data_IF_171396317421
#
_entry.id   IF_171396317421
#
_cell.length_a   1.000
_cell.length_b   1.000
_cell.length_c   1.000
_cell.angle_alpha   90.00
_cell.angle_beta   90.00
_cell.angle_gamma   90.00
#
_symmetry.space_group_name_H-M   'P 1'
#
loop_
_entity.id
_entity.type
_entity.pdbx_description
1 polymer ?
#
# COMPACT_ATOMS: atom_id res chain seq x y z
N UNK A 1 2.70 14.80 -5.38
CA UNK A 1 2.63 13.45 -5.07
C UNK A 1 3.32 12.94 -5.76
N UNK A 2 3.84 12.79 -6.94
CA UNK A 2 4.88 11.84 -7.65
C UNK A 2 6.07 11.57 -6.72
N UNK A 3 6.97 13.15 -6.24
CA UNK A 3 8.09 13.08 -5.06
C UNK A 3 7.90 12.18 -4.03
N UNK A 4 6.43 12.05 -3.23
CA UNK A 4 6.56 11.61 -2.00
C UNK A 4 6.36 9.91 -2.68
N UNK A 5 5.76 9.61 -3.90
CA UNK A 5 5.51 8.10 -4.56
C UNK A 5 6.58 7.66 -4.65
N UNK A 6 7.03 8.47 -5.22
CA UNK A 6 9.00 7.75 -5.37
C UNK A 6 10.06 7.87 -4.02
N UNK A 7 9.88 8.58 -3.41
CA UNK A 7 10.24 8.47 -1.49
C UNK A 7 9.82 7.26 -1.37
N UNK A 8 8.31 6.81 -1.20
CA UNK A 8 8.14 5.65 -0.21
C UNK A 8 8.45 4.43 -1.32
N UNK A 9 8.44 4.71 -2.53
CA UNK A 9 9.36 3.42 -3.24
C UNK A 9 10.52 2.97 -2.98
N UNK A 10 11.35 4.29 -3.03
CA UNK A 10 12.94 3.91 -2.28
C UNK A 10 12.76 3.56 -1.15
N UNK A 11 12.20 4.16 -0.25
CA UNK A 11 12.03 2.71 1.17
C UNK A 11 11.74 1.47 1.30
N UNK A 12 10.47 1.08 0.51
CA UNK A 12 10.58 -0.10 -0.03
C UNK A 12 11.91 -0.71 -0.53
N UNK A 13 12.30 -0.62 -1.95
CA UNK A 13 13.59 -0.90 -2.05
C UNK A 13 14.60 -1.28 -0.85
N UNK A 14 14.75 -0.08 -0.29
CA UNK A 14 15.56 -0.70 0.63
C UNK A 14 15.61 -1.22 1.69
N UNK A 15 14.12 -1.65 1.95
CA UNK A 15 13.78 -2.67 3.11
C UNK A 15 13.86 -3.98 2.74
N UNK A 16 13.36 -4.15 0.82
CA UNK A 16 13.47 -5.38 0.59
C UNK A 16 15.14 -5.65 0.41
N UNK A 17 15.82 -5.07 0.03
CA UNK A 17 17.13 -4.77 -0.34
C UNK A 17 18.08 -5.05 1.28
N UNK A 18 17.32 -4.92 2.51
CA UNK A 18 17.93 -5.10 4.02
C UNK A 18 17.55 -6.61 4.10
N UNK A 19 16.39 -6.93 3.67
CA UNK A 19 15.91 -8.33 3.69
C UNK A 19 16.79 -9.47 3.12
N UNK A 20 17.36 -9.08 1.96
CA UNK A 20 17.79 -9.62 0.60
C UNK A 20 19.27 -9.77 1.47
N UNK A 21 20.28 -8.90 1.66
CA UNK A 21 21.27 -8.73 2.73
C UNK A 21 21.11 -9.92 3.90
N UNK A 22 20.32 -9.58 4.62
CA UNK A 22 20.08 -11.05 5.68
C UNK A 22 19.78 -12.15 5.08
N UNK A 23 19.26 -12.04 3.83
CA UNK A 23 19.03 -13.89 3.16
C UNK A 23 20.26 -14.70 2.74
N UNK A 24 20.86 -15.24 3.91
CA UNK A 24 22.21 -16.01 3.57
C UNK A 24 21.93 -17.18 2.45
N UNK A 25 21.06 -16.93 1.34
CA UNK A 25 20.45 -18.00 0.60
C UNK A 25 19.73 -19.04 1.17
N UNK A 26 19.17 -18.57 2.16
CA UNK A 26 18.08 -19.26 3.35
C UNK A 26 16.51 -19.04 2.46
N UNK A 27 15.90 -20.29 2.20
CA UNK A 27 14.21 -20.58 1.34
C UNK A 27 13.90 -21.67 2.64
N UNK A 28 13.09 -20.72 3.63
CA UNK A 28 12.45 -21.69 4.46
C UNK A 28 10.88 -22.36 3.83
N UNK A 29 10.24 -24.03 4.37
CA UNK A 29 9.15 -23.94 3.78
C UNK A 29 8.07 -24.21 5.00
N UNK A 30 7.25 -24.09 5.27
CA UNK A 30 6.31 -24.66 6.34
C UNK A 30 5.85 -26.39 5.90
N UNK A 31 5.81 -26.69 7.34
CA UNK A 31 6.02 -28.24 6.86
C UNK A 31 5.13 -29.36 7.96
N UNK A 32 4.54 -30.25 7.89
CA UNK A 32 3.26 -30.61 9.12
C UNK A 32 4.05 -30.43 10.42
N UNK A 33 3.26 -30.23 11.49
CA UNK A 33 3.54 -30.30 12.80
C UNK A 33 3.82 -31.81 13.18
N UNK A 34 5.41 -31.63 13.73
CA UNK A 34 5.61 -32.88 14.68
C UNK A 34 5.14 -32.92 16.11
N UNK A 35 5.10 -33.82 16.53
CA UNK A 35 4.59 -33.80 18.13
C UNK A 35 5.84 -32.95 18.86
N UNK A 36 5.07 -31.99 19.85
CA UNK A 36 5.54 -31.40 20.80
C UNK A 36 6.10 -30.19 20.02
N UNK A 37 6.34 -29.82 18.60
CA UNK A 37 5.93 -28.39 17.90
C UNK A 37 4.91 -27.88 17.81
N UNK A 38 5.07 -26.57 17.80
CA UNK A 38 3.41 -25.29 17.54
C UNK A 38 3.58 -25.47 15.76
N UNK A 39 5.07 -25.22 15.26
CA UNK A 39 5.01 -24.97 13.73
C UNK A 39 6.27 -25.60 13.35
N UNK A 40 6.64 -26.19 11.93
CA UNK A 40 7.63 -26.60 11.91
C UNK A 40 8.12 -25.98 10.39
N UNK A 41 9.15 -25.62 9.67
CA UNK A 41 9.90 -25.04 9.39
C UNK A 41 11.33 -26.08 8.42
N UNK A 42 11.09 -26.11 7.08
CA UNK A 42 12.18 -26.81 6.93
C UNK A 42 13.37 -25.72 5.68
N UNK A 43 14.31 -25.52 5.82
CA UNK A 43 15.14 -24.99 4.89
C UNK A 43 15.62 -25.86 3.82
N UNK A 44 15.15 -25.32 2.76
CA UNK A 44 15.17 -26.50 1.19
C UNK A 44 16.32 -26.02 0.56
N UNK A 45 16.68 -24.54 0.64
CA UNK A 45 17.88 -24.34 -0.27
C UNK A 45 19.34 -24.86 0.32
N UNK A 46 19.67 -25.26 1.79
CA UNK A 46 20.36 -26.30 2.17
C UNK A 46 21.05 -27.55 1.55
N UNK A 47 19.56 -28.10 1.36
CA UNK A 47 18.99 -29.39 0.78
C UNK A 47 19.94 -29.59 -0.46
N UNK A 48 20.80 -28.91 -1.28
CA UNK A 48 21.74 -29.01 -2.15
C UNK A 48 22.93 -29.97 -1.50
N UNK A 49 23.66 -29.82 -0.32
CA UNK A 49 24.23 -30.22 0.25
C UNK A 49 23.93 -31.48 0.91
N UNK A 50 23.98 -32.99 0.10
CA UNK A 50 23.32 -33.91 0.13
C UNK A 50 23.70 -34.85 1.60
N UNK A 51 24.66 -33.98 2.82
CA UNK A 51 25.10 -34.99 4.08
C UNK A 51 24.28 -34.53 4.83
N UNK A 52 23.61 -33.66 5.27
CA UNK A 52 22.93 -33.94 6.56
C UNK A 52 21.20 -33.76 6.66
N UNK A 53 19.82 -34.36 6.17
CA UNK A 53 18.48 -33.98 6.47
C UNK A 53 18.03 -33.29 7.62
N UNK A 54 18.50 -33.44 8.82
CA UNK A 54 18.05 -33.50 10.25
C UNK A 54 18.12 -32.48 10.74
N UNK A 55 19.42 -31.37 10.06
CA UNK A 55 19.74 -30.29 10.81
C UNK A 55 19.33 -29.05 9.75
N UNK A 56 18.03 -29.32 8.94
CA UNK A 56 17.35 -28.13 8.36
C UNK A 56 16.15 -28.15 8.82
N UNK A 57 15.31 -28.73 9.48
CA UNK A 57 14.37 -28.79 10.24
C UNK A 57 13.80 -27.95 11.41
N UNK A 58 13.61 -26.46 11.33
CA UNK A 58 13.36 -25.64 12.89
C UNK A 58 12.10 -26.13 13.52
N UNK A 59 12.16 -26.79 14.30
CA UNK A 59 10.83 -26.47 15.26
C UNK A 59 10.62 -25.41 16.46
N UNK A 60 9.77 -25.20 15.98
CA UNK A 60 8.81 -23.54 16.90
C UNK A 60 8.10 -24.01 18.00
N UNK A 61 8.50 -24.45 18.78
CA UNK A 61 7.77 -24.73 20.42
C UNK A 61 7.02 -23.73 21.28
N UNK A 62 7.32 -22.49 21.25
CA UNK A 62 7.26 -21.08 21.53
C UNK A 62 8.32 -20.71 22.66
N UNK A 63 8.58 -21.46 23.73
CA UNK A 63 10.10 -20.98 24.21
C UNK A 63 11.22 -20.72 23.15
N UNK A 64 11.65 -21.73 22.03
CA UNK A 64 12.70 -20.97 21.57
C UNK A 64 11.79 -20.07 20.18
N UNK A 65 11.58 -19.07 20.91
CA UNK A 65 11.09 -18.34 19.41
C UNK A 65 11.65 -17.37 19.26
N UNK A 66 13.57 -17.41 19.71
CA UNK A 66 14.20 -16.56 19.10
C UNK A 66 14.91 -16.36 17.56
N UNK A 67 14.61 -18.17 17.08
CA UNK A 67 14.75 -17.97 15.57
C UNK A 67 13.81 -17.07 14.77
N UNK A 68 14.65 -16.44 13.69
CA UNK A 68 13.86 -15.07 13.27
C UNK A 68 12.46 -15.86 12.28
N UNK A 69 12.90 -16.89 11.87
CA UNK A 69 11.88 -17.60 11.19
C UNK A 69 10.46 -18.04 11.79
N UNK A 70 10.68 -18.62 13.07
CA UNK A 70 9.62 -18.46 13.91
C UNK A 70 8.79 -17.75 14.49
N UNK A 71 9.67 -15.64 14.62
CA UNK A 71 8.99 -14.95 14.26
C UNK A 71 8.01 -14.68 13.07
N UNK A 72 8.95 -14.67 12.04
CA UNK A 72 8.67 -14.25 11.09
C UNK A 72 7.33 -14.41 10.37
N UNK A 73 7.45 -16.06 10.23
CA UNK A 73 6.50 -17.06 10.25
C UNK A 73 5.51 -17.02 10.96
N UNK A 74 5.57 -16.56 12.29
CA UNK A 74 4.94 -16.72 13.70
C UNK A 74 3.70 -15.69 13.49
N UNK A 75 4.28 -14.50 13.42
CA UNK A 75 3.33 -13.12 13.85
C UNK A 75 2.41 -13.28 13.86
N UNK A 76 1.53 -12.52 14.60
CA UNK A 76 0.20 -11.97 14.59
C UNK A 76 0.21 -11.56 13.22
N UNK A 77 0.88 -10.37 12.97
CA UNK A 77 0.44 -9.49 11.53
C UNK A 77 0.84 -10.24 10.38
N UNK A 78 1.76 -11.27 10.03
CA UNK A 78 1.35 -11.99 9.11
C UNK A 78 0.20 -13.08 9.30
N UNK A 79 0.02 -13.16 9.68
CA UNK A 79 -1.07 -14.12 9.59
C UNK A 79 -2.45 -13.74 9.42
N UNK A 80 -2.69 -11.75 9.99
CA UNK A 80 -3.56 -11.66 9.69
C UNK A 80 -3.74 -10.96 7.92
N UNK A 81 -2.15 -10.25 7.86
CA UNK A 81 -2.25 -10.01 6.52
C UNK A 81 -1.84 -10.74 5.48
N UNK A 82 -2.20 -12.27 5.38
CA UNK A 82 -2.47 -13.37 4.95
C UNK A 82 -3.97 -14.01 4.80
N UNK A 83 -4.69 -13.16 6.17
CA UNK A 83 -5.97 -13.88 5.66
C UNK A 83 -7.14 -13.33 4.71
N UNK A 84 -7.94 -13.74 5.04
CA UNK A 84 -9.21 -13.30 4.29
C UNK A 84 -9.51 -11.92 4.46
N UNK A 85 -8.81 -11.24 5.54
CA UNK A 85 -8.50 -10.15 5.65
C UNK A 85 -7.79 -8.97 4.67
N UNK A 86 -7.21 -10.13 3.88
CA UNK A 86 -6.54 -9.44 2.80
C UNK A 86 -6.80 -8.20 2.04
N UNK A 87 -8.61 -8.73 1.49
CA UNK A 87 -9.47 -7.92 0.78
C UNK A 87 -9.24 -6.39 1.28
N UNK A 88 -9.96 -6.35 2.58
CA UNK A 88 -10.57 -5.34 3.11
C UNK A 88 -9.65 -4.39 3.60
N UNK A 89 -8.29 -5.15 4.65
CA UNK A 89 -7.33 -4.06 5.28
C UNK A 89 -7.20 -2.96 4.36
N UNK A 90 -6.70 -3.53 2.74
CA UNK A 90 -6.49 -1.93 1.84
C UNK A 90 -7.70 -1.40 1.94
N UNK A 91 -8.87 -1.45 2.01
CA UNK A 91 -10.12 -0.16 2.10
C UNK A 91 -9.91 0.21 3.49
N UNK A 92 -8.91 0.06 4.28
CA UNK A 92 -9.83 0.47 5.57
C UNK A 92 -9.29 1.89 6.04
N UNK A 93 -8.13 2.40 5.49
CA UNK A 93 -7.67 3.34 5.54
C UNK A 93 -8.91 4.76 4.62
N UNK A 94 -9.67 4.11 3.87
CA UNK A 94 -10.69 5.13 2.72
C UNK A 94 -11.76 5.06 3.80
N UNK A 95 -12.10 3.85 4.19
CA UNK A 95 -13.50 4.00 5.23
C UNK A 95 -13.08 4.88 6.44
N UNK A 96 -11.85 4.55 6.95
CA UNK A 96 -11.77 5.67 8.05
C UNK A 96 -11.79 7.30 7.89
N UNK A 97 -11.68 7.17 6.86
CA UNK A 97 -11.13 8.95 6.16
C UNK A 97 -12.88 9.16 5.53
N UNK A 98 -13.65 8.08 5.18
CA UNK A 98 -15.11 8.59 4.71
C UNK A 98 -15.72 8.43 6.12
N UNK A 99 -15.76 7.46 7.08
CA UNK A 99 -16.43 7.98 8.18
C UNK A 99 -16.22 9.40 9.21
N UNK A 100 -14.85 9.50 9.42
CA UNK A 100 -14.39 10.53 9.77
C UNK A 100 -15.16 12.00 9.28
N UNK A 101 -14.96 11.98 7.78
CA UNK A 101 -15.73 13.17 6.88
C UNK A 101 -17.24 13.13 6.79
N UNK A 102 -17.98 12.19 7.57
CA UNK A 102 -19.54 11.81 7.55
C UNK A 102 -19.69 12.30 9.27
N UNK A 103 -18.68 12.31 10.11
CA UNK A 103 -19.12 13.18 11.60
C UNK A 103 -18.76 14.04 11.46
N UNK A 104 -18.14 14.83 10.80
CA UNK A 104 -17.49 16.13 10.63
C UNK A 104 -18.89 16.74 9.52
N UNK A 105 -19.88 16.08 9.54
CA UNK A 105 -20.55 16.89 8.25
C UNK A 105 -19.79 17.90 7.25
N UNK A 106 -18.76 16.99 6.86
CA UNK A 106 -17.86 17.63 5.62
C UNK A 106 -18.42 17.07 4.17
N UNK A 107 -19.14 15.88 4.06
CA UNK A 107 -19.42 15.09 2.64
C UNK A 107 -20.01 16.13 1.85
N UNK A 108 -19.06 16.53 0.83
CA UNK A 108 -19.08 17.23 -0.54
C UNK A 108 -19.55 16.50 -1.33
N UNK A 109 -20.76 16.34 -2.75
CA UNK A 109 -20.38 15.84 -3.64
C UNK A 109 -19.15 15.31 -4.40
N UNK A 110 -18.55 16.48 -4.49
CA UNK A 110 -17.13 16.07 -4.99
C UNK A 110 -16.69 15.00 -4.37
N UNK A 111 -15.95 15.33 -2.92
CA UNK A 111 -15.44 14.53 -2.35
C UNK A 111 -16.29 12.91 -2.42
N UNK A 112 -17.28 12.54 -2.12
CA UNK A 112 -17.64 11.56 -2.43
C UNK A 112 -16.89 11.02 -3.83
N UNK A 113 -17.48 11.74 -4.45
CA UNK A 113 -16.97 11.35 -5.63
C UNK A 113 -15.59 10.90 -5.98
N UNK A 114 -14.37 11.44 -5.40
CA UNK A 114 -13.31 11.51 -5.70
C UNK A 114 -12.79 10.14 -4.67
N UNK A 115 -13.79 10.06 -3.14
CA UNK A 115 -13.48 8.29 -3.16
C UNK A 115 -13.76 7.27 -3.43
N UNK A 116 -15.35 7.59 -4.04
CA UNK A 116 -15.49 6.45 -5.15
C UNK A 116 -14.83 6.03 -6.19
N UNK A 117 -14.12 7.05 -6.85
CA UNK A 117 -13.45 6.75 -7.70
C UNK A 117 -11.60 5.98 -7.46
N UNK A 118 -11.32 6.32 -6.24
CA UNK A 118 -10.21 6.08 -5.29
C UNK A 118 -10.90 4.38 -4.99
N UNK A 119 -11.73 4.16 -4.71
CA UNK A 119 -12.46 2.84 -4.14
C UNK A 119 -12.22 1.99 -5.54
N UNK A 120 -12.83 2.29 -6.58
CA UNK A 120 -13.28 2.07 -7.60
C UNK A 120 -11.59 1.01 -8.38
N UNK A 121 -10.87 2.56 -8.40
CA UNK A 121 -9.06 2.16 -8.41
C UNK A 121 -8.81 1.24 -7.56
N UNK A 122 -8.99 0.95 -6.41
CA UNK A 122 -8.45 -0.21 -5.02
C UNK A 122 -9.08 -1.15 -5.87
N UNK A 123 -10.30 -1.22 -6.00
CA UNK A 123 -11.36 -2.80 -6.32
C UNK A 123 -10.35 -3.41 -7.48
N UNK A 124 -10.58 -2.42 -8.34
CA UNK A 124 -9.61 -2.81 -9.84
C UNK A 124 -8.48 -3.57 -9.32
N UNK A 125 -7.46 -3.03 -8.77
CA UNK A 125 -5.97 -2.68 -8.25
C UNK A 125 -6.11 -4.27 -7.59
N UNK A 126 -6.99 -5.13 -6.51
CA UNK A 126 -6.89 -6.04 -5.74
C UNK A 126 -7.73 -6.71 -7.23
N UNK A 127 -9.09 -6.73 -7.66
CA UNK A 127 -9.13 -7.58 -8.66
C UNK A 127 -8.18 -8.39 -9.68
N UNK A 128 -7.57 -6.87 -9.86
CA UNK A 128 -6.36 -7.10 -11.44
C UNK A 128 -5.29 -7.96 -11.05
N UNK A 129 -5.02 -7.97 -10.06
CA UNK A 129 -4.04 -9.03 -8.99
C UNK A 129 -4.74 -10.41 -8.95
N UNK A 130 -5.36 -10.41 -8.32
CA UNK A 130 -6.49 -11.72 -8.14
C UNK A 130 -6.54 -12.35 -9.21
N UNK A 131 -7.30 -11.84 -10.26
CA UNK A 131 -7.48 -12.62 -11.51
C UNK A 131 -6.36 -12.54 -12.42
N UNK A 132 -5.68 -11.60 -12.69
CA UNK A 132 -4.09 -11.27 -13.95
C UNK A 132 -2.97 -12.42 -13.35
N UNK A 133 -2.34 -11.48 -11.72
CA UNK A 133 -1.65 -11.89 -11.99
C UNK A 133 -1.84 -13.66 -10.70
N UNK A 134 -2.68 -13.73 -10.37
CA UNK A 134 -3.02 -15.32 -9.18
C UNK A 134 -3.61 -16.44 -10.32
N UNK A 135 -4.52 -15.74 -10.85
CA UNK A 135 -5.23 -16.86 -11.59
C UNK A 135 -4.22 -17.02 -12.96
N UNK A 136 -4.35 -15.65 -13.71
CA UNK A 136 -3.73 -16.07 -15.20
C UNK A 136 -2.43 -16.49 -14.96
N UNK A 137 -1.39 -15.81 -14.06
CA UNK A 137 0.10 -16.08 -14.94
C UNK A 137 0.44 -17.43 -13.81
N UNK A 138 0.15 -18.05 -12.68
CA UNK A 138 0.26 -19.09 -12.03
C UNK A 138 -0.35 -20.31 -12.66
N UNK A 139 -1.62 -19.92 -14.15
CA UNK A 139 -2.29 -20.69 -14.66
C UNK A 139 -1.26 -20.57 -15.70
N UNK A 140 -0.55 -19.70 -16.55
CA UNK A 140 0.61 -19.93 -17.48
C UNK A 140 1.92 -20.22 -17.29
N UNK A 141 2.13 -20.06 -15.68
CA UNK A 141 3.39 -20.75 -15.23
C UNK A 141 3.57 -22.36 -15.15
N UNK A 142 2.69 -22.62 -14.46
CA UNK A 142 1.63 -24.34 -14.74
C UNK A 142 1.36 -24.92 -16.18
N UNK A 143 1.80 -24.50 -17.32
CA UNK A 143 1.57 -24.91 -18.24
C UNK A 143 3.35 -24.89 -19.07
N UNK A 144 4.10 -23.69 -18.52
CA UNK A 144 5.16 -23.46 -19.31
C UNK A 144 6.20 -24.55 -18.54
N UNK A 145 6.25 -24.28 -17.20
CA UNK A 145 7.26 -24.55 -16.72
C UNK A 145 6.78 -26.40 -16.12
N UNK A 146 7.29 -27.06 -16.62
CA UNK A 146 7.63 -28.53 -16.38
C UNK A 146 7.30 -28.47 -14.69
N UNK A 147 6.41 -29.60 -14.44
CA UNK A 147 6.54 -29.68 -13.08
C UNK A 147 7.71 -30.72 -12.46
N UNK A 148 8.63 -29.58 -11.45
CA UNK A 148 9.40 -29.86 -10.91
C UNK A 148 9.32 -30.98 -10.13
N UNK A 149 10.17 -32.00 -10.63
CA UNK A 149 9.91 -33.66 -10.06
C UNK A 149 9.56 -33.78 -8.99
N UNK A 150 8.36 -34.51 -8.70
CA UNK A 150 7.68 -34.81 -7.81
C UNK A 150 8.16 -35.76 -6.65
N UNK A 151 9.45 -35.38 -7.06
CA UNK A 151 10.45 -36.25 -5.81
C UNK A 151 11.61 -35.22 -5.27
N UNK A 152 10.89 -34.08 -4.69
CA UNK A 152 11.87 -33.42 -3.69
C UNK A 152 11.77 -33.67 -2.35
N UNK A 153 12.87 -34.27 -1.97
CA UNK A 153 13.47 -34.92 -0.27
C UNK A 153 12.01 -34.32 0.53
N UNK A 154 11.61 -33.01 0.49
CA UNK A 154 10.81 -32.53 2.02
C UNK A 154 9.25 -32.48 1.27
N UNK A 155 8.87 -32.75 0.34
CA UNK A 155 7.39 -33.28 -0.09
C UNK A 155 6.98 -34.01 0.91
N UNK A 156 7.00 -34.75 1.10
CA UNK A 156 6.58 -35.63 2.33
C UNK A 156 6.29 -35.33 3.85
N UNK A 157 7.58 -34.11 4.16
CA UNK A 157 7.19 -33.14 4.94
C UNK A 157 6.01 -31.62 4.96
N UNK A 158 5.73 -31.78 3.53
CA UNK A 158 4.34 -30.57 3.40
C UNK A 158 3.05 -31.29 3.66
N UNK A 159 2.19 -30.54 4.00
CA UNK A 159 0.66 -31.17 3.84
C UNK A 159 0.28 -31.16 2.34
N UNK A 160 0.56 -30.48 1.38
CA UNK A 160 0.21 -30.73 0.06
C UNK A 160 0.59 -31.83 -0.48
N UNK A 161 2.00 -32.63 -0.06
CA UNK A 161 2.47 -33.57 -0.57
C UNK A 161 3.18 -32.95 -1.99
N UNK A 162 3.40 -31.73 -1.83
CA UNK A 162 3.88 -31.11 -2.89
C UNK A 162 5.28 -30.05 -3.01
N UNK A 163 6.35 -30.11 -3.90
CA UNK A 163 7.33 -29.51 -4.00
C UNK A 163 6.91 -27.79 -3.25
N UNK A 164 7.88 -26.83 -3.46
CA UNK A 164 7.74 -25.49 -3.44
C UNK A 164 7.96 -25.47 -5.14
N UNK A 165 6.98 -24.61 -5.38
CA UNK A 165 7.31 -23.75 -6.98
C UNK A 165 8.61 -22.65 -6.94
N UNK A 166 9.29 -22.72 -7.87
CA UNK A 166 10.44 -21.49 -7.67
C UNK A 166 9.66 -20.33 -8.07
N UNK A 167 8.68 -19.82 -8.00
CA UNK A 167 8.01 -18.62 -8.00
C UNK A 167 6.62 -19.11 -7.74
N UNK A 168 5.77 -18.13 -7.10
CA UNK A 168 4.41 -18.02 -6.81
C UNK A 168 4.13 -16.65 -7.20
N UNK A 169 3.08 -16.08 -8.09
CA UNK A 169 2.73 -15.32 -8.44
C UNK A 169 1.60 -14.73 -7.12
N UNK A 170 0.85 -15.57 -6.53
CA UNK A 170 -0.13 -15.34 -5.35
C UNK A 170 1.33 -14.89 -4.04
N UNK A 171 2.28 -14.77 -4.37
CA UNK A 171 3.67 -14.43 -3.54
C UNK A 171 2.87 -13.60 -2.50
N UNK A 172 3.01 -13.57 -1.30
CA UNK A 172 3.39 -12.55 -0.06
C UNK A 172 4.02 -11.41 -0.68
N UNK A 173 5.11 -11.76 -1.32
CA UNK A 173 5.78 -10.36 -1.37
C UNK A 173 4.91 -9.33 -2.36
N UNK A 174 4.21 -10.03 -3.35
CA UNK A 174 3.55 -9.37 -4.48
C UNK A 174 2.25 -8.99 -3.48
N UNK A 175 1.91 -9.93 -3.01
CA UNK A 175 0.77 -8.81 -2.22
C UNK A 175 0.55 -7.62 -1.32
N UNK A 176 2.17 -8.40 -0.35
CA UNK A 176 2.16 -7.14 0.54
C UNK A 176 2.54 -5.74 -0.27
N UNK A 177 3.16 -5.36 -1.57
CA UNK A 177 3.75 -4.34 -2.08
C UNK A 177 2.12 -4.10 -2.94
N UNK A 178 1.98 -5.05 -3.89
CA UNK A 178 0.07 -4.72 -4.63
C UNK A 178 -0.98 -3.78 -4.10
N UNK A 179 -0.92 -4.85 -2.89
CA UNK A 179 -2.44 -4.63 -2.61
C UNK A 179 -2.69 -4.21 -1.57
N UNK A 180 -1.18 -4.13 -0.30
CA UNK A 180 -0.85 -3.17 1.07
C UNK A 180 -0.64 -1.93 0.65
N UNK A 181 1.02 -2.06 -0.13
CA UNK A 181 2.16 -0.66 0.16
C UNK A 181 1.63 0.58 -0.49
N UNK A 182 1.61 -0.21 -1.72
CA UNK A 182 1.08 0.69 -3.04
C UNK A 182 -0.68 1.41 -2.64
N UNK A 183 -1.39 0.85 -2.38
CA UNK A 183 -2.82 1.15 -2.14
C UNK A 183 -2.51 2.06 -1.13
N UNK A 184 -2.11 2.07 0.27
CA UNK A 184 -2.09 2.72 1.35
C UNK A 184 -0.98 4.32 0.88
N UNK A 185 0.04 3.82 0.17
CA UNK A 185 0.83 4.85 0.07
C UNK A 185 0.66 5.92 -0.86
N UNK A 186 -0.79 5.30 -2.04
CA UNK A 186 -1.58 6.37 -2.80
C UNK A 186 -2.13 6.76 -1.78
N UNK A 187 -3.55 6.16 -1.20
CA UNK A 187 -4.13 6.79 -0.23
C UNK A 187 -3.51 7.88 0.67
N UNK A 188 -2.28 8.08 1.58
CA UNK A 188 -2.14 8.50 2.14
C UNK A 188 -1.59 10.12 1.08
N UNK A 189 -0.79 9.25 0.22
CA UNK A 189 -0.23 11.00 -1.02
C UNK A 189 -1.26 11.85 -1.34
N UNK A 190 -2.60 11.26 -1.49
CA UNK A 190 -4.16 11.75 -1.80
C UNK A 190 -4.49 12.67 -0.53
N UNK A 191 -4.37 11.97 0.85
CA UNK A 191 -5.08 12.69 2.18
C UNK A 191 -4.09 13.88 2.60
N UNK A 192 -2.79 13.59 2.32
CA UNK A 192 -1.82 14.86 2.50
C UNK A 192 -1.83 16.03 1.75
N UNK A 193 -2.10 15.74 0.36
CA UNK A 193 -2.28 16.43 -1.13
C UNK A 193 -3.73 17.31 -0.16
N UNK A 194 -5.05 16.80 -0.33
CA UNK A 194 -6.25 17.44 0.52
C UNK A 194 -5.95 18.47 1.53
N UNK A 195 -5.19 17.90 2.73
CA UNK A 195 -4.83 18.70 3.85
C UNK A 195 -3.68 19.74 3.27
N UNK A 196 -3.15 19.76 2.39
CA UNK A 196 -2.34 20.72 2.05
C UNK A 196 -2.95 21.65 1.53
N UNK A 197 -3.66 21.58 0.32
CA UNK A 197 -4.49 22.20 -0.04
C UNK A 197 -5.99 23.12 0.69
N UNK A 198 -6.18 22.46 1.81
CA UNK A 198 -7.02 23.12 2.75
C UNK A 198 -5.85 23.95 3.48
N UNK A 199 -5.07 23.71 4.33
CA UNK A 199 -3.96 24.65 4.98
C UNK A 199 -3.44 25.60 4.22
N UNK A 200 -3.45 25.77 3.01
CA UNK A 200 -3.06 27.23 1.77
C UNK A 200 -4.63 27.63 1.73
N UNK A 201 -6.01 26.89 1.43
CA UNK A 201 -6.92 28.01 1.77
C UNK A 201 -6.99 28.86 3.43
N UNK A 202 -7.09 28.16 4.19
CA UNK A 202 -6.66 28.87 5.19
C UNK A 202 -5.87 29.79 5.77
N UNK A 203 -4.53 29.73 5.35
CA UNK A 203 -3.68 30.87 5.18
C UNK A 203 -3.87 32.17 4.63
N UNK A 204 -4.73 31.52 2.87
CA UNK A 204 -5.15 32.87 2.13
C UNK A 204 -6.24 33.67 2.68
N UNK A 205 -6.87 33.05 3.25
CA UNK A 205 -8.34 33.76 4.14
C UNK A 205 -7.88 34.29 5.33
N UNK A 206 -6.96 34.04 6.07
CA UNK A 206 -6.59 35.03 7.02
C UNK A 206 -5.36 35.95 6.94
N UNK A 207 -4.48 35.92 5.62
CA UNK A 207 -4.06 37.17 5.30
C UNK A 207 -4.88 38.40 4.51
N UNK A 208 -5.41 37.59 3.91
CA UNK A 208 -6.66 38.33 3.50
C UNK A 208 -7.94 38.76 4.36
N UNK A 209 -7.72 38.81 5.27
CA UNK A 209 -8.61 39.43 6.51
C UNK A 209 -7.56 40.47 7.05
N UNK A 210 -6.29 40.04 7.07
CA UNK A 210 -5.71 41.14 7.29
C UNK A 210 -5.03 42.46 6.40
N UNK A 211 -5.71 42.48 5.44
CA UNK A 211 -6.09 43.37 4.70
C UNK A 211 -6.52 44.36 4.80
N UNK A 212 -6.90 45.17 6.16
CA UNK A 212 -7.62 46.42 6.16
C UNK A 212 -7.90 47.17 4.96
N UNK A 213 -8.52 47.40 4.13
CA UNK A 213 -8.26 48.89 3.36
C UNK A 213 -7.68 50.10 3.88
N UNK A 214 -6.43 50.15 3.89
CA UNK A 214 -5.45 51.46 4.00
C UNK A 214 -6.25 52.57 3.39
N UNK A 215 -6.60 52.95 4.69
CA UNK A 215 -7.59 54.84 3.67
C UNK A 215 -6.57 55.32 2.75
N UNK A 216 -7.00 54.94 1.71
CA UNK A 216 -6.18 55.93 0.29
C UNK A 216 -6.52 57.23 0.62
N UNK A 217 -5.37 58.13 0.54
CA UNK A 217 -5.59 59.54 0.65
C UNK A 217 -6.37 59.97 -0.04
N UNK A 218 -7.84 60.63 -0.36
CA UNK A 218 -8.62 61.20 -1.33
C UNK A 218 -7.86 62.44 -1.85
N UNK A 219 -7.31 61.97 -3.58
CA UNK A 219 -7.48 63.30 -4.32
C UNK A 219 -8.07 64.09 -4.67
N UNK A 220 -8.80 65.20 -4.97
CA UNK A 220 -10.19 65.77 -5.32
C UNK A 220 -10.64 65.85 -6.81
N UNK A 221 -10.82 64.86 -7.83
CA UNK A 221 -11.28 65.04 -9.18
C UNK A 221 -12.02 64.78 -9.67
N UNK A 222 -13.34 65.67 -10.14
CA UNK A 222 -14.51 66.22 -10.31
C UNK A 222 -14.89 65.22 -11.73
N UNK A 223 -16.34 65.03 -11.32
CA UNK A 223 -17.51 64.27 -12.38
C UNK A 223 -17.26 63.87 -13.28
N UNK A 224 -17.76 62.24 -13.18
CA UNK A 224 -19.22 62.58 -14.59
C UNK A 224 -19.75 60.86 -14.10
N UNK A 225 -21.14 60.87 -14.05
CA UNK A 225 -21.98 60.27 -13.31
C UNK A 225 -22.24 58.93 -14.26
N UNK A 226 -22.07 57.71 -13.85
CA UNK A 226 -22.26 56.15 -14.26
C UNK A 226 -22.62 55.68 -13.21
N UNK A 227 -23.65 55.43 -12.89
CA UNK A 227 -24.38 54.76 -11.24
C UNK A 227 -24.36 53.18 -11.74
N UNK A 228 -22.66 52.78 -11.63
CA UNK A 228 -22.69 51.27 -11.51
C UNK A 228 -22.72 50.94 -9.70
N UNK A 229 -23.97 50.27 -9.85
CA UNK A 229 -24.61 49.19 -8.50
C UNK A 229 -23.28 48.43 -8.40
N UNK A 230 -23.01 48.55 -7.36
CA UNK A 230 -22.19 48.16 -6.54
C UNK A 230 -22.91 46.79 -5.96
N UNK A 231 -22.41 45.00 -6.23
CA UNK A 231 -23.39 44.37 -6.27
C UNK A 231 -23.04 43.96 -4.38
N UNK A 232 -24.06 43.53 -3.94
CA UNK A 232 -24.40 43.17 -2.14
C UNK A 232 -22.73 42.55 -2.11
N UNK A 233 -22.39 42.95 -0.73
CA UNK A 233 -21.45 41.96 -0.03
C UNK A 233 -22.00 40.83 0.39
N UNK A 234 -21.52 39.75 -0.38
CA UNK A 234 -21.72 38.04 -0.46
C UNK A 234 -21.72 38.20 0.89
N UNK A 235 -22.44 37.19 1.81
CA UNK A 235 -22.15 36.53 2.88
C UNK A 235 -20.62 35.67 3.37
N UNK A 236 -20.08 35.80 4.23
CA UNK A 236 -18.80 34.94 4.26
C UNK A 236 -18.97 33.85 4.40
N UNK A 237 -18.33 32.84 4.06
CA UNK A 237 -18.49 31.32 3.27
C UNK A 237 -18.55 30.34 4.72
N UNK A 238 -19.52 29.74 5.13
CA UNK A 238 -19.61 28.93 6.30
C UNK A 238 -18.38 28.41 6.89
N UNK A 239 -18.36 28.45 8.13
CA UNK A 239 -16.94 28.34 8.67
C UNK A 239 -16.80 26.61 8.45
N UNK A 240 -15.86 26.04 7.94
CA UNK A 240 -16.12 24.10 7.81
C UNK A 240 -15.57 23.89 9.21
N UNK A 241 -15.76 22.94 9.59
CA UNK A 241 -14.96 22.39 10.70
C UNK A 241 -13.75 21.78 9.94
N UNK A 242 -12.93 21.73 11.47
CA UNK A 242 -11.09 21.34 11.36
C UNK A 242 -11.14 20.36 10.48
N UNK A 243 -10.37 20.39 9.42
CA UNK A 243 -9.77 18.87 8.78
C UNK A 243 -8.89 18.12 9.55
N UNK A 244 -8.33 18.13 10.83
CA UNK A 244 -7.66 18.00 11.79
C UNK A 244 -8.47 16.51 12.15
N UNK A 245 -9.71 16.74 11.91
CA UNK A 245 -10.05 15.76 13.10
C UNK A 245 -10.68 14.11 11.87
N UNK A 246 -10.34 14.28 10.24
CA UNK A 246 -10.81 13.74 9.41
C UNK A 246 -9.20 13.09 8.92
N UNK A 247 -8.49 13.53 8.48
CA UNK A 247 -7.14 13.49 8.07
C UNK A 247 -5.95 12.97 9.40
N UNK A 248 -5.76 13.11 10.31
CA UNK A 248 -5.15 11.98 10.93
C UNK A 248 -5.40 10.84 11.36
N UNK A 249 -7.10 10.23 11.66
CA UNK A 249 -7.20 9.21 11.90
C UNK A 249 -6.58 8.17 10.72
N UNK A 250 -7.00 8.75 9.09
CA UNK A 250 -6.77 7.91 8.00
C UNK A 250 -5.57 7.71 7.53
N UNK A 251 -4.29 9.25 8.13
CA UNK A 251 -3.19 8.86 7.45
C UNK A 251 -2.00 7.56 8.08
N UNK A 252 -2.99 7.78 9.81
CA UNK A 252 -2.26 7.04 10.66
C UNK A 252 -2.63 5.75 10.28
N UNK A 253 -3.73 4.80 9.96
CA UNK A 253 -3.76 3.78 9.69
C UNK A 253 -2.88 3.57 8.03
N UNK A 254 -3.16 4.37 7.35
CA UNK A 254 -2.15 4.32 6.15
C UNK A 254 -0.95 3.73 6.59
N UNK A 255 -0.38 4.60 7.40
CA UNK A 255 0.94 4.31 7.32
C UNK A 255 1.13 3.09 8.31
N UNK A 256 0.62 2.48 9.30
CA UNK A 256 0.66 1.15 10.10
C UNK A 256 0.31 0.43 9.03
N UNK A 257 -0.78 0.37 7.99
CA UNK A 257 -1.00 -0.70 6.94
C UNK A 257 0.24 -0.77 6.30
N UNK A 258 1.21 0.33 5.83
CA UNK A 258 2.52 0.57 5.08
C UNK A 258 3.25 -0.35 5.89
N UNK A 259 3.54 0.04 7.08
CA UNK A 259 4.65 -0.58 7.53
C UNK A 259 4.68 -1.76 7.98
N UNK A 260 3.13 -2.35 7.96
CA UNK A 260 3.23 -3.82 8.43
C UNK A 260 3.50 -4.43 7.11
N UNK A 261 3.27 -4.15 5.56
CA UNK A 261 3.53 -4.43 4.60
C UNK A 261 4.98 -4.14 4.37
N UNK A 262 5.91 -3.02 4.30
CA UNK A 262 7.25 -3.56 5.02
C UNK A 262 7.74 -4.22 5.29
N UNK A 263 7.14 -4.47 6.93
CA UNK A 263 7.80 -5.53 7.62
C UNK A 263 7.54 -6.73 6.95
N UNK A 264 6.47 -6.92 6.22
CA UNK A 264 6.20 -8.34 5.53
C UNK A 264 7.07 -8.52 4.65
N UNK A 265 7.67 -7.42 3.70
CA UNK A 265 8.31 -7.84 2.98
C UNK A 265 9.70 -8.17 3.18
N UNK A 266 9.97 -7.42 4.23
CA UNK A 266 11.47 -7.72 4.92
C UNK A 266 11.58 -9.08 5.42
N UNK A 267 10.76 -9.73 6.22
CA UNK A 267 10.88 -11.19 6.97
C UNK A 267 10.27 -12.20 5.71
N UNK A 268 9.71 -11.62 4.45
CA UNK A 268 9.43 -13.00 3.08
C UNK A 268 10.75 -12.54 2.59
N UNK A 269 11.45 -11.64 2.22
CA UNK A 269 12.78 -11.62 1.34
C UNK A 269 13.45 -12.19 2.30
N UNK A 270 13.75 -12.05 3.72
CA UNK A 270 14.81 -12.28 4.48
C UNK A 270 14.81 -14.17 4.87
N UNK A 271 13.42 -14.59 4.69
CA UNK A 271 13.55 -15.77 5.21
C UNK A 271 13.10 -17.05 4.24
N UNK A 272 11.69 -16.13 3.58
CA UNK A 272 10.77 -17.04 3.17
C UNK A 272 10.87 -17.53 1.31
N UNK A 273 11.38 -16.33 0.75
CA UNK A 273 12.11 -16.53 -0.55
C UNK A 273 13.54 -16.27 -1.00
N UNK A 274 13.76 -16.99 -2.49
CA UNK A 274 15.32 -16.67 -2.69
C UNK A 274 15.11 -15.53 -3.53
N UNK A 275 16.65 -14.33 -3.61
CA UNK A 275 16.45 -12.94 -4.24
C UNK A 275 16.28 -12.91 -5.68
N UNK A 276 15.98 -13.76 -6.44
CA UNK A 276 15.66 -13.92 -7.68
C UNK A 276 13.99 -13.73 -7.42
N UNK A 277 13.49 -14.77 -6.73
CA UNK A 277 11.88 -14.30 -5.97
C UNK A 277 11.53 -13.10 -6.27
N UNK A 278 12.39 -12.61 -5.05
CA UNK A 278 12.12 -11.59 -4.38
C UNK A 278 12.57 -10.43 -5.33
N UNK A 279 13.31 -10.08 -6.27
CA UNK A 279 13.71 -9.08 -7.18
C UNK A 279 12.56 -9.01 -8.29
N UNK A 280 12.11 -10.24 -8.71
CA UNK A 280 11.14 -10.73 -9.35
C UNK A 280 9.71 -10.26 -9.29
N UNK A 281 8.76 -10.45 -7.91
CA UNK A 281 7.97 -9.95 -7.05
C UNK A 281 7.94 -8.50 -7.08
N UNK A 282 9.20 -7.92 -6.80
CA UNK A 282 9.18 -6.41 -6.74
C UNK A 282 9.16 -5.44 -7.93
N UNK A 283 9.98 -6.07 -9.36
CA UNK A 283 9.47 -5.52 -10.65
C UNK A 283 8.12 -5.73 -11.13
N UNK A 284 7.61 -7.31 -11.16
CA UNK A 284 6.22 -7.49 -11.12
C UNK A 284 5.42 -6.32 -10.61
N UNK A 285 5.55 -6.31 -9.57
CA UNK A 285 4.95 -5.22 -8.82
C UNK A 285 4.45 -4.26 -8.82
N UNK A 286 6.26 -3.60 -9.50
CA UNK A 286 6.54 -1.98 -9.70
C UNK A 286 5.86 -2.01 -11.57
N UNK A 287 5.63 -2.85 -12.20
CA UNK A 287 4.79 -2.83 -13.88
C UNK A 287 3.33 -2.86 -14.03
N UNK A 288 3.08 -3.64 -12.70
CA UNK A 288 1.69 -4.01 -12.47
C UNK A 288 0.91 -3.61 -11.90
N UNK A 289 1.26 -2.65 -10.78
CA UNK A 289 0.88 -1.64 -9.89
C UNK A 289 1.73 -0.04 -9.68
N UNK A 290 2.72 -0.56 -9.37
CA UNK A 290 3.38 1.10 -9.30
C UNK A 290 3.88 1.80 -10.04
N UNK A 291 3.84 1.45 -10.92
CA UNK A 291 3.84 2.53 -12.54
C UNK A 291 2.60 2.76 -13.27
N UNK A 292 1.17 2.32 -13.01
CA UNK A 292 0.14 2.70 -13.55
C UNK A 292 -0.18 3.86 -12.52
N UNK A 293 -0.33 3.74 -11.08
CA UNK A 293 -0.39 4.38 -9.54
C UNK A 293 0.19 5.92 -9.83
N UNK A 294 1.72 5.54 -10.30
CA UNK A 294 2.53 6.72 -10.43
C UNK A 294 2.52 7.83 -11.52
N UNK A 295 1.69 6.91 -12.64
CA UNK A 295 1.22 8.12 -13.74
C UNK A 295 -0.02 8.78 -13.78
N UNK A 296 -1.02 7.83 -13.00
CA UNK A 296 -1.96 9.02 -12.45
C UNK A 296 -1.92 9.86 -11.38
N UNK A 297 -0.58 9.77 -10.53
CA UNK A 297 -0.53 11.00 -9.67
C UNK A 297 0.57 12.09 -10.53
N UNK A 298 1.10 11.70 -11.72
CA UNK A 298 1.64 12.74 -12.26
C UNK A 298 0.90 13.43 -13.64
N UNK A 299 -0.64 13.67 -13.31
CA UNK A 299 -1.52 14.53 -14.36
C UNK A 299 -1.19 14.17 -15.45
N UNK A 300 -1.41 13.19 -16.50
CA UNK A 300 -1.63 12.72 -17.38
C UNK A 300 -3.79 13.64 -17.28
N UNK A 301 -2.98 14.45 -17.77
CA UNK A 301 -4.47 15.34 -18.30
C UNK A 301 -4.64 14.61 -19.91
N UNK A 302 -4.71 13.60 -19.94
CA UNK A 302 -4.82 13.19 -21.05
C UNK A 302 -5.97 14.35 -21.60
N UNK A 303 -5.88 15.22 -22.76
CA UNK A 303 -6.74 15.82 -23.59
C UNK A 303 -8.09 15.58 -24.19
N UNK A 304 -8.79 15.11 -23.51
CA UNK A 304 -10.23 14.87 -23.77
C UNK A 304 -10.89 15.60 -23.05
N UNK A 305 -11.60 16.75 -23.46
CA UNK A 305 -12.05 18.03 -22.58
C UNK A 305 -13.46 17.61 -22.39
N UNK A 306 -13.25 16.56 -21.66
CA UNK A 306 -14.36 16.22 -21.02
C UNK A 306 -14.01 16.27 -19.20
N UNK A 307 -14.25 17.14 -18.78
CA UNK A 307 -14.64 16.92 -16.73
C UNK A 307 -13.89 16.18 -16.23
N UNK A 308 -12.89 15.81 -16.52
CA UNK A 308 -12.63 14.24 -15.88
C UNK A 308 -11.94 15.02 -14.58
N UNK A 309 -12.95 14.53 -13.19
CA UNK A 309 -12.57 14.44 -12.01
C UNK A 309 -11.57 13.81 -11.48
N UNK A 310 -10.90 14.96 -10.57
CA UNK A 310 -9.37 14.45 -10.04
C UNK A 310 -9.67 13.52 -9.14
N UNK A 311 -8.64 12.06 -9.59
CA UNK A 311 -8.90 11.21 -8.28
C UNK A 311 -8.54 11.34 -7.29
N UNK A 312 -7.71 12.12 -6.90
CA UNK A 312 -7.49 12.85 -5.90
C UNK A 312 -7.67 14.86 -6.24
#
# INVERSE_FOLDING_TARGET
MRRMFLTFTAVLVAVACAGLSRNAGSKFVRTRVQQGCRRNYANVATARSREKPSLDLICCTGSVEDDGVCIGGGSRTTKTLTSKLAFVIPLAALAVNAFCDWLAGGATPSRTRARWNRFLLYVAVILGRTLGLYLGLNYIQGLVQSEESSNCWYAHLRRSGKCSEHFDFADHVVLAVCQYYAIQVFELCCILREYGDFSRQAAAIASGLQRKPSPTPSSPSSSSTSSSRSPPPQPPPPLRPSPFLSVLPAAAVCAAVAGAALLLVYDTAALFHSRAETVAALVISWFVVGEPLLSLTGGAAVAAGGGGGTVC
#
